data_IF_000309387422
#
_entry.id   IF_000309387422
#
_cell.length_a   1.000
_cell.length_b   1.000
_cell.length_c   1.000
_cell.angle_alpha   90.00
_cell.angle_beta   90.00
_cell.angle_gamma   90.00
#
_symmetry.space_group_name_H-M   'P 1'
#
loop_
_entity.id
_entity.type
_entity.pdbx_description
1 polymer ?
#
# COMPACT_ATOMS: atom_id res chain seq x y z
N UNK A 1 19.03 17.02 18.54
CA UNK A 1 19.56 16.10 19.04
C UNK A 1 18.56 15.10 19.84
N UNK A 2 17.44 14.24 19.19
CA UNK A 2 16.85 13.46 19.86
C UNK A 2 16.65 13.70 21.42
N UNK A 3 15.10 14.21 22.30
CA UNK A 3 15.34 14.77 23.30
C UNK A 3 14.39 13.27 24.17
N UNK A 4 15.44 12.62 24.99
CA UNK A 4 15.85 11.21 25.31
C UNK A 4 14.59 11.24 26.55
N UNK A 5 14.06 12.38 27.09
CA UNK A 5 12.79 12.09 28.10
C UNK A 5 11.39 11.56 27.20
N UNK A 6 11.24 12.24 25.78
CA UNK A 6 10.12 12.59 25.20
C UNK A 6 10.75 11.05 24.75
N UNK A 7 11.58 10.31 23.94
CA UNK A 7 12.44 9.53 23.43
C UNK A 7 11.62 7.72 24.12
N UNK A 8 11.75 8.15 25.77
CA UNK A 8 11.43 7.18 26.69
C UNK A 8 10.08 7.02 26.78
N UNK A 9 9.14 7.96 26.88
CA UNK A 9 7.51 8.17 26.71
C UNK A 9 7.49 7.25 25.65
N UNK A 10 7.47 7.89 24.76
CA UNK A 10 7.24 6.93 23.24
C UNK A 10 7.45 5.89 22.66
N UNK A 11 8.70 5.20 23.68
CA UNK A 11 9.03 4.09 23.47
C UNK A 11 8.74 3.32 24.45
N UNK A 12 7.67 3.77 25.72
CA UNK A 12 7.46 2.92 26.51
C UNK A 12 5.85 2.57 25.93
N UNK A 13 5.24 3.45 25.93
CA UNK A 13 4.02 3.56 24.46
C UNK A 13 4.14 2.42 23.79
N UNK A 14 4.95 2.54 22.75
CA UNK A 14 4.82 1.93 21.85
C UNK A 14 5.43 0.18 22.40
N UNK A 15 5.86 -0.01 22.90
CA UNK A 15 6.27 -1.36 23.77
C UNK A 15 4.67 -2.04 24.49
N UNK A 16 4.22 -0.85 25.15
CA UNK A 16 2.90 -1.70 25.86
C UNK A 16 1.62 -1.76 24.81
N UNK A 17 1.45 -0.81 23.79
CA UNK A 17 0.39 -0.68 22.65
C UNK A 17 0.77 -1.11 21.51
N UNK A 18 2.10 -1.56 21.12
CA UNK A 18 2.49 -1.97 19.73
C UNK A 18 2.29 -0.71 18.90
N UNK A 19 2.17 -0.79 17.45
CA UNK A 19 2.47 0.34 16.92
C UNK A 19 1.38 0.97 17.00
N UNK A 20 1.79 2.43 16.88
CA UNK A 20 1.25 3.92 17.17
C UNK A 20 0.95 4.86 16.08
N UNK A 21 0.32 5.77 15.59
CA UNK A 21 0.58 6.69 14.79
C UNK A 21 0.72 8.05 15.53
N UNK A 22 1.38 9.15 14.68
CA UNK A 22 1.63 10.17 15.67
C UNK A 22 0.53 10.72 16.26
N UNK A 23 -0.69 10.76 15.74
CA UNK A 23 -1.66 11.67 16.58
C UNK A 23 -2.21 10.78 17.83
N UNK A 24 -1.92 9.83 17.62
CA UNK A 24 -2.06 8.79 18.77
C UNK A 24 -0.87 9.14 20.49
N UNK A 25 -0.17 8.99 19.63
CA UNK A 25 1.07 9.41 20.47
C UNK A 25 1.28 10.42 20.94
N UNK A 26 0.76 11.59 19.95
CA UNK A 26 0.94 13.24 20.38
C UNK A 26 -0.15 13.42 21.49
N UNK A 27 -1.75 12.38 21.28
CA UNK A 27 -2.48 12.56 22.02
C UNK A 27 -2.08 11.97 23.92
N UNK A 28 -1.48 10.76 23.94
CA UNK A 28 -1.06 9.63 24.84
C UNK A 28 0.01 10.70 25.62
N UNK A 29 0.82 11.61 24.86
CA UNK A 29 2.27 12.34 25.43
C UNK A 29 1.50 13.53 25.84
N UNK A 30 0.73 13.96 26.08
CA UNK A 30 0.03 15.58 25.94
C UNK A 30 0.83 16.30 25.54
N UNK A 31 1.10 16.31 23.61
CA UNK A 31 2.16 16.88 23.45
C UNK A 31 0.89 17.25 21.93
N UNK A 32 1.45 18.50 21.43
CA UNK A 32 0.78 19.31 19.96
C UNK A 32 1.37 17.58 18.95
N UNK A 33 0.52 17.64 18.25
CA UNK A 33 0.97 16.57 16.73
C UNK A 33 2.07 17.59 15.57
N UNK A 34 1.91 18.40 15.94
CA UNK A 34 3.08 19.27 15.36
C UNK A 34 4.30 18.99 15.70
N UNK A 35 4.40 19.09 16.83
CA UNK A 35 5.95 19.07 17.36
C UNK A 35 6.25 17.63 17.95
N UNK A 36 5.15 16.45 18.01
CA UNK A 36 5.44 15.35 18.00
C UNK A 36 5.36 14.47 16.63
N UNK A 37 5.58 15.14 15.33
CA UNK A 37 6.37 14.42 13.83
C UNK A 37 7.30 15.46 14.11
N UNK A 38 7.95 16.39 14.43
CA UNK A 38 8.99 16.76 14.18
C UNK A 38 10.02 15.90 14.36
N UNK A 39 9.67 15.57 15.98
CA UNK A 39 10.42 14.89 17.07
C UNK A 39 10.88 13.07 16.43
N UNK A 40 9.57 12.76 15.75
CA UNK A 40 9.50 11.17 15.11
C UNK A 40 10.08 10.96 14.02
N UNK A 41 10.14 12.20 13.40
CA UNK A 41 11.16 11.89 12.03
C UNK A 41 12.52 12.15 12.53
N UNK A 42 13.03 13.35 13.84
CA UNK A 42 14.30 13.22 13.79
C UNK A 42 14.87 11.84 14.70
N UNK A 43 13.57 11.26 15.17
CA UNK A 43 13.87 9.46 15.72
C UNK A 43 14.35 8.62 14.57
N UNK A 44 13.72 8.66 13.75
CA UNK A 44 13.61 7.64 12.54
C UNK A 44 14.96 7.94 11.68
N UNK A 45 15.01 9.26 11.56
CA UNK A 45 16.28 9.69 10.92
C UNK A 45 17.33 9.23 11.15
N UNK A 46 17.47 9.42 13.01
CA UNK A 46 18.64 9.07 14.10
C UNK A 46 18.49 7.34 14.34
N UNK A 47 17.62 6.58 13.48
CA UNK A 47 17.60 5.32 13.73
C UNK A 47 17.19 4.91 14.83
N UNK A 48 15.98 5.24 15.72
CA UNK A 48 16.08 5.49 17.35
C UNK A 48 14.82 4.49 16.94
N UNK A 49 14.23 4.64 16.09
CA UNK A 49 12.03 4.37 15.78
C UNK A 49 12.40 3.69 14.26
N UNK A 50 11.53 3.22 14.30
CA UNK A 50 11.67 3.05 12.30
C UNK A 50 9.75 3.58 12.57
N UNK A 51 9.46 3.38 10.97
CA UNK A 51 8.60 4.39 10.35
C UNK A 51 7.84 3.29 9.16
N UNK A 52 6.45 3.35 9.44
CA UNK A 52 6.20 2.33 8.15
C UNK A 52 3.92 2.68 8.02
N UNK A 53 3.91 3.29 6.98
CA UNK A 53 2.62 3.49 6.42
C UNK A 53 2.43 4.25 7.67
N UNK A 54 3.18 5.27 8.41
CA UNK A 54 2.75 6.18 9.00
C UNK A 54 2.46 6.12 10.40
N UNK A 55 3.06 4.56 11.08
CA UNK A 55 3.15 4.13 12.57
C UNK A 55 4.64 4.08 12.23
N UNK A 56 4.65 4.60 13.99
CA UNK A 56 5.85 3.81 14.57
C UNK A 56 6.05 3.25 15.19
N UNK A 57 7.41 2.37 15.66
CA UNK A 57 7.86 1.31 16.27
C UNK A 57 8.91 1.52 16.50
N UNK A 58 9.46 0.23 17.74
CA UNK A 58 11.24 0.74 18.50
C UNK A 58 11.72 -0.59 17.23
N UNK A 59 12.66 -0.12 17.01
CA UNK A 59 13.82 -1.16 16.09
C UNK A 59 13.48 -2.63 16.99
N UNK A 60 13.36 -3.26 16.61
CA UNK A 60 13.76 -4.57 17.13
C UNK A 60 14.90 -5.30 16.51
N UNK A 61 15.74 -6.05 17.33
CA UNK A 61 17.10 -6.39 16.86
C UNK A 61 15.93 -7.79 15.71
N UNK A 62 16.73 -7.19 14.54
CA UNK A 62 16.51 -8.97 13.65
C UNK A 62 17.71 -9.57 13.99
N UNK A 63 17.94 -11.20 13.89
CA UNK A 63 18.50 -11.50 13.85
C UNK A 63 19.32 -11.67 12.29
N UNK A 64 20.54 -11.45 12.62
CA UNK A 64 21.44 -10.94 11.24
C UNK A 64 21.14 -12.16 10.55
N UNK A 65 20.81 -11.27 8.70
CA UNK A 65 21.23 -12.08 7.12
C UNK A 65 22.57 -12.75 7.08
N UNK A 66 22.65 -13.75 6.45
CA UNK A 66 22.22 -13.79 4.58
C UNK A 66 21.37 -15.43 4.49
N UNK A 67 20.44 -15.37 4.40
CA UNK A 67 19.66 -17.19 4.10
C UNK A 67 19.67 -16.90 2.50
N UNK A 68 20.44 -17.38 1.67
CA UNK A 68 19.91 -17.76 0.76
C UNK A 68 18.88 -18.76 1.24
N UNK A 69 17.89 -18.42 0.23
CA UNK A 69 16.74 -19.18 -0.19
C UNK A 69 16.88 -20.72 -0.39
N UNK A 70 17.06 -21.42 0.83
CA UNK A 70 16.36 -22.76 1.12
C UNK A 70 15.05 -23.06 1.53
N UNK A 71 14.36 -23.35 0.90
CA UNK A 71 13.11 -23.42 1.49
C UNK A 71 12.91 -24.37 2.36
N UNK A 72 12.77 -24.26 3.91
CA UNK A 72 12.69 -24.66 4.80
C UNK A 72 10.95 -24.07 5.71
N UNK A 73 10.00 -24.90 5.42
CA UNK A 73 8.86 -24.41 6.28
C UNK A 73 9.02 -24.25 7.40
N UNK A 74 8.73 -22.60 8.02
CA UNK A 74 8.88 -22.27 9.24
C UNK A 74 6.97 -21.85 9.06
N UNK A 75 6.14 -21.33 10.23
CA UNK A 75 4.80 -20.57 9.82
C UNK A 75 5.09 -18.92 9.75
N UNK A 76 5.57 -18.37 8.48
CA UNK A 76 5.22 -16.92 9.30
C UNK A 76 4.03 -16.76 9.21
N UNK A 77 3.45 -15.88 10.40
CA UNK A 77 2.06 -15.24 10.40
C UNK A 77 2.27 -14.44 8.58
N UNK A 78 1.68 -14.87 8.36
CA UNK A 78 1.21 -14.68 6.72
C UNK A 78 0.40 -13.32 7.15
N UNK A 79 0.73 -11.72 7.00
CA UNK A 79 -0.06 -11.10 7.04
C UNK A 79 -0.78 -11.28 5.95
N UNK A 80 -0.75 -11.82 4.78
CA UNK A 80 -1.41 -12.29 3.71
C UNK A 80 -2.47 -13.37 3.43
N UNK A 81 -2.79 -14.04 4.38
CA UNK A 81 -3.55 -15.26 4.80
C UNK A 81 -5.17 -14.58 4.32
N UNK A 82 -5.08 -13.30 5.20
CA UNK A 82 -6.71 -12.56 4.82
C UNK A 82 -7.14 -12.28 3.49
N UNK A 83 -6.27 -12.12 2.52
CA UNK A 83 -6.11 -12.01 0.86
C UNK A 83 -5.38 -13.39 0.15
N UNK A 84 -5.73 -14.39 0.25
CA UNK A 84 -5.05 -15.27 -0.08
C UNK A 84 -5.71 -15.92 -1.43
N UNK A 85 -7.61 -15.95 -1.32
CA UNK A 85 -8.42 -15.98 -2.47
C UNK A 85 -7.99 -14.60 -3.65
N UNK A 86 -7.31 -14.12 -3.63
CA UNK A 86 -6.75 -12.54 -4.59
C UNK A 86 -5.94 -13.20 -5.42
N UNK A 87 -5.90 -12.82 -6.84
CA UNK A 87 -5.35 -13.37 -7.37
C UNK A 87 -4.25 -12.46 -7.63
N UNK A 88 -3.09 -12.34 -7.64
CA UNK A 88 -1.67 -11.82 -8.16
C UNK A 88 -1.68 -11.96 -9.67
N UNK A 89 -1.93 -10.92 -10.53
CA UNK A 89 -1.75 -11.25 -11.76
C UNK A 89 0.06 -10.76 -12.32
N UNK A 90 0.33 -10.73 -13.43
CA UNK A 90 1.54 -10.37 -14.19
C UNK A 90 1.09 -8.82 -14.21
N UNK A 91 2.14 -7.81 -14.38
CA UNK A 91 2.59 -6.52 -15.61
C UNK A 91 1.91 -7.13 -16.88
N UNK A 92 0.61 -6.76 -17.55
CA UNK A 92 0.27 -6.28 -18.88
C UNK A 92 1.07 -4.72 -19.33
N UNK A 93 1.85 -4.79 -20.87
CA UNK A 93 2.70 -4.01 -21.41
C UNK A 93 1.74 -3.76 -22.19
N UNK A 94 2.12 -2.42 -22.49
CA UNK A 94 1.06 -1.80 -23.13
C UNK A 94 -0.55 -1.13 -22.78
N UNK A 95 -1.00 -0.95 -23.86
CA UNK A 95 -2.59 -0.42 -23.53
C UNK A 95 -3.22 -1.69 -23.95
N UNK A 96 -2.92 -3.20 -24.34
CA UNK A 96 -3.96 -4.09 -24.95
C UNK A 96 -4.54 -4.63 -23.92
N UNK A 97 -6.38 -5.01 -23.45
CA UNK A 97 -6.64 -5.20 -22.91
C UNK A 97 -6.92 -6.87 -22.97
N UNK A 98 -6.58 -7.88 -21.95
CA UNK A 98 -6.40 -9.20 -22.21
C UNK A 98 -7.66 -9.43 -22.11
N UNK A 99 -8.31 -11.00 -22.71
CA UNK A 99 -9.50 -11.29 -22.36
C UNK A 99 -9.94 -11.72 -20.77
N UNK A 100 -8.61 -12.04 -20.28
CA UNK A 100 -8.70 -12.00 -18.40
C UNK A 100 -9.33 -10.99 -17.78
N UNK A 101 -9.26 -10.07 -18.27
CA UNK A 101 -9.34 -8.52 -17.36
C UNK A 101 -10.78 -8.50 -17.58
N UNK A 102 -12.10 -9.21 -18.49
CA UNK A 102 -13.07 -9.45 -18.37
C UNK A 102 -14.05 -10.18 -16.78
N UNK A 103 -12.77 -10.87 -16.54
CA UNK A 103 -12.96 -11.76 -15.24
C UNK A 103 -13.18 -10.87 -13.95
N UNK A 104 -12.32 -9.96 -13.95
CA UNK A 104 -12.13 -9.13 -13.24
C UNK A 104 -12.96 -7.22 -12.54
N UNK A 105 -13.90 -8.06 -13.92
CA UNK A 105 -14.72 -6.16 -14.73
C UNK A 105 -15.60 -6.52 -13.26
N UNK A 106 -16.16 -4.96 -12.82
CA UNK A 106 -16.85 -4.86 -11.32
C UNK A 106 -18.09 -3.99 -11.82
N UNK A 107 -18.93 -3.92 -11.45
CA UNK A 107 -19.90 -2.84 -11.83
C UNK A 107 -21.30 -2.84 -12.25
N UNK A 108 -21.76 -2.25 -12.72
CA UNK A 108 -23.31 -2.58 -13.23
C UNK A 108 -23.01 -2.68 -14.90
N UNK A 109 -23.72 -3.91 -15.33
CA UNK A 109 -23.76 -4.66 -16.71
C UNK A 109 -23.91 -3.82 -17.48
N UNK A 110 -22.60 -3.20 -18.60
CA UNK A 110 -22.51 -2.41 -19.49
C UNK A 110 -21.66 -1.71 -19.04
N UNK A 111 -21.35 -1.06 -18.01
CA UNK A 111 -20.55 -0.12 -17.65
C UNK A 111 -19.37 -0.76 -16.71
N UNK A 112 -18.67 -1.90 -16.79
CA UNK A 112 -18.14 -2.25 -16.10
C UNK A 112 -16.41 -2.53 -15.94
N UNK A 113 -16.09 -1.79 -14.99
CA UNK A 113 -14.90 -0.90 -15.03
C UNK A 113 -13.67 -2.33 -14.20
N UNK A 114 -12.29 -2.40 -14.97
CA UNK A 114 -11.65 -3.79 -13.85
C UNK A 114 -10.41 -2.22 -13.44
N UNK A 115 -9.71 -2.30 -12.06
CA UNK A 115 -9.44 -1.34 -11.09
C UNK A 115 -7.96 -1.69 -11.79
N UNK A 116 -6.96 -0.89 -11.89
CA UNK A 116 -5.73 -1.23 -11.81
C UNK A 116 -4.44 -0.03 -11.79
N UNK A 117 -3.71 -0.26 -11.41
CA UNK A 117 -2.31 0.53 -11.22
C UNK A 117 -1.82 0.79 -12.46
N UNK A 118 -1.88 1.68 -13.24
CA UNK A 118 -1.04 1.74 -15.11
C UNK A 118 0.27 2.51 -14.29
N UNK A 119 1.64 2.06 -15.34
CA UNK A 119 2.95 3.25 -15.71
C UNK A 119 2.59 4.13 -16.47
N UNK A 120 2.54 5.49 -16.43
CA UNK A 120 2.28 6.23 -17.65
C UNK A 120 3.58 6.71 -18.03
N UNK A 121 3.67 7.39 -19.52
CA UNK A 121 4.70 7.97 -20.45
C UNK A 121 5.39 9.35 -19.45
N UNK A 122 6.72 9.23 -19.78
CA UNK A 122 7.24 10.55 -19.47
C UNK A 122 6.42 11.93 -19.64
N UNK A 123 5.58 12.04 -20.83
CA UNK A 123 4.62 13.19 -20.85
C UNK A 123 3.41 13.65 -19.62
N UNK A 124 3.16 12.75 -19.28
CA UNK A 124 1.79 12.95 -18.62
C UNK A 124 2.76 12.89 -17.26
N UNK A 125 3.99 12.71 -16.70
CA UNK A 125 4.77 12.79 -15.88
C UNK A 125 5.37 14.83 -15.86
N UNK A 126 5.42 15.17 -16.73
CA UNK A 126 6.38 16.63 -16.80
C UNK A 126 5.13 17.44 -17.03
N UNK A 127 3.53 16.43 -17.07
CA UNK A 127 2.14 17.49 -16.67
C UNK A 127 1.62 17.75 -15.28
N UNK A 128 2.52 16.95 -14.47
CA UNK A 128 2.70 16.89 -12.97
C UNK A 128 1.90 15.48 -12.73
N UNK A 129 1.52 14.68 -13.27
CA UNK A 129 0.92 13.35 -13.21
C UNK A 129 2.23 12.26 -12.53
N UNK A 130 1.78 11.49 -11.20
CA UNK A 130 2.55 10.85 -10.88
C UNK A 130 3.11 9.61 -12.02
N UNK A 131 4.51 8.69 -11.69
CA UNK A 131 4.80 7.87 -12.64
C UNK A 131 3.90 6.27 -12.52
N UNK A 132 3.03 6.43 -11.75
CA UNK A 132 2.40 5.40 -11.36
C UNK A 132 0.88 5.62 -10.32
N UNK A 133 -0.02 5.69 -11.30
CA UNK A 133 -1.56 6.21 -10.80
C UNK A 133 -2.61 5.08 -10.79
N UNK A 134 -3.48 5.59 -10.07
CA UNK A 134 -4.70 4.71 -9.78
C UNK A 134 -5.25 5.16 -10.99
N UNK A 135 -6.07 3.97 -11.80
CA UNK A 135 -7.04 3.99 -13.14
C UNK A 135 -7.78 2.81 -13.16
N UNK A 136 -8.68 2.88 -13.66
CA UNK A 136 -9.72 2.01 -13.74
C UNK A 136 -9.90 1.84 -15.58
N UNK A 137 -10.08 0.16 -16.21
CA UNK A 137 -10.65 0.25 -17.55
C UNK A 137 -11.94 0.28 -17.73
N UNK A 138 -12.28 1.10 -18.38
CA UNK A 138 -13.73 0.74 -19.14
C UNK A 138 -13.80 -0.44 -20.19
N UNK A 139 -13.89 -1.45 -19.69
CA UNK A 139 -14.27 -2.52 -20.79
C UNK A 139 -15.18 -2.68 -22.17
N UNK A 140 -15.96 -1.71 -21.92
CA UNK A 140 -16.76 -1.50 -23.33
C UNK A 140 -16.12 -0.21 -23.90
N UNK A 141 -15.37 0.06 -23.57
CA UNK A 141 -14.65 1.70 -24.49
C UNK A 141 -13.42 1.26 -24.79
N UNK A 142 -12.52 0.70 -24.30
CA UNK A 142 -11.51 -0.08 -24.17
C UNK A 142 -10.34 1.09 -23.83
N UNK A 143 -10.55 2.13 -22.79
CA UNK A 143 -10.14 3.26 -22.19
C UNK A 143 -9.77 2.83 -20.53
N UNK A 144 -8.34 3.59 -20.33
CA UNK A 144 -7.70 3.60 -19.35
C UNK A 144 -8.64 4.95 -19.11
N UNK A 145 -8.44 5.14 -17.44
CA UNK A 145 -9.13 6.18 -17.07
C UNK A 145 -9.17 6.50 -15.69
N UNK A 146 -7.79 7.64 -15.97
CA UNK A 146 -7.68 7.60 -14.55
C UNK A 146 -8.20 8.14 -13.14
N UNK A 147 -7.96 7.23 -11.81
CA UNK A 147 -9.00 7.66 -11.11
C UNK A 147 -9.41 9.07 -10.14
N UNK A 148 -8.14 9.83 -10.03
CA UNK A 148 -8.25 10.93 -9.27
C UNK A 148 -8.48 12.03 -10.57
N UNK A 149 -8.28 12.19 -11.67
CA UNK A 149 -8.53 12.96 -12.53
C UNK A 149 -9.88 12.95 -13.19
N UNK A 150 -10.08 11.35 -13.91
CA UNK A 150 -11.42 11.32 -14.62
C UNK A 150 -10.65 11.56 -16.51
N UNK A 151 -9.16 11.65 -16.17
CA UNK A 151 -8.83 11.83 -17.89
C UNK A 151 -8.47 10.44 -18.20
N UNK A 152 -8.67 10.47 -19.64
CA UNK A 152 -8.23 9.29 -20.41
C UNK A 152 -6.74 9.32 -20.82
N UNK A 153 -6.16 8.12 -20.29
CA UNK A 153 -4.90 8.21 -19.62
C UNK A 153 -4.14 7.09 -21.14
N UNK A 154 -5.22 6.57 -21.83
CA UNK A 154 -4.90 5.13 -22.51
C UNK A 154 -3.56 5.38 -23.73
N UNK A 155 -3.53 6.27 -24.28
CA UNK A 155 -2.37 6.44 -25.12
C UNK A 155 -0.97 6.66 -24.49
N UNK A 156 -1.25 7.14 -23.48
CA UNK A 156 0.39 7.06 -22.48
C UNK A 156 0.53 6.02 -21.19
N UNK A 157 -0.06 5.20 -21.32
CA UNK A 157 -0.19 3.69 -20.89
C UNK A 157 1.16 2.90 -21.17
N UNK A 158 2.17 3.02 -19.99
CA UNK A 158 3.29 1.77 -20.94
C UNK A 158 2.84 0.30 -20.21
N UNK A 159 2.49 0.24 -19.48
CA UNK A 159 2.38 -0.98 -18.98
C UNK A 159 1.33 -0.78 -17.98
N UNK A 160 0.34 -1.93 -17.20
CA UNK A 160 -0.40 -1.66 -15.83
C UNK A 160 -0.60 -3.21 -15.42
N UNK A 161 -1.43 -3.10 -14.23
CA UNK A 161 -1.18 -4.52 -13.47
C UNK A 161 -2.57 -4.88 -12.90
N UNK A 162 -3.74 -5.24 -13.58
CA UNK A 162 -4.76 -5.46 -13.18
C UNK A 162 -5.00 -5.71 -11.54
N UNK A 163 -5.72 -5.26 -10.83
CA UNK A 163 -6.26 -5.26 -9.19
C UNK A 163 -7.21 -6.01 -9.09
N UNK A 164 -7.20 -7.52 -8.67
CA UNK A 164 -8.24 -8.34 -8.07
C UNK A 164 -9.17 -7.58 -6.65
N UNK A 165 -10.10 -6.79 -7.53
CA UNK A 165 -10.91 -6.49 -6.29
C UNK A 165 -12.37 -7.10 -5.98
N UNK A 166 -12.47 -8.79 -6.29
CA UNK A 166 -12.93 -9.40 -5.72
C UNK A 166 -13.74 -9.42 -4.32
N UNK A 167 -14.46 -9.25 -4.03
CA UNK A 167 -15.13 -9.54 -2.59
C UNK A 167 -14.73 -10.59 -2.21
N UNK A 168 -14.58 -11.01 -0.73
CA UNK A 168 -14.08 -11.72 0.39
C UNK A 168 -15.18 -12.80 0.15
N UNK A 169 -14.95 -14.38 -0.26
CA UNK A 169 -15.81 -15.32 -0.54
C UNK A 169 -16.79 -15.63 0.75
N UNK A 170 -17.93 -16.30 0.68
CA UNK A 170 -18.97 -15.94 2.30
C UNK A 170 -18.34 -17.06 3.29
N UNK A 171 -17.83 -18.09 2.56
CA UNK A 171 -17.56 -18.85 3.43
C UNK A 171 -16.37 -18.70 4.35
N UNK A 172 -15.54 -17.92 3.60
CA UNK A 172 -14.28 -17.21 5.31
C UNK A 172 -15.44 -15.73 6.05
N UNK A 173 -16.44 -15.41 5.83
CA UNK A 173 -17.25 -14.94 6.47
C UNK A 173 -17.94 -15.04 7.70
N UNK A 174 -18.04 -16.52 7.75
CA UNK A 174 -18.80 -17.07 8.74
C UNK A 174 -17.92 -18.14 10.18
N UNK A 175 -16.42 -17.22 9.67
CA UNK A 175 -15.27 -17.47 10.79
C UNK A 175 -14.84 -16.45 11.75
N UNK A 176 -15.63 -15.42 11.63
CA UNK A 176 -14.93 -13.71 12.24
C UNK A 176 -15.91 -13.53 13.02
#
# INVERSE_FOLDING_TARGET
>A
MVDAKILNGVSTLLRAFGRLTCGVLAEKMNMLPSSMVYFLRDAVDAGVLTECNGFYDVPRPRPTPPVRRNATEQPAVDDAVWCNWRRSLPWVEGNTIPALAKEFATGVLTCESVHIVAEVDNRMCEQGMPRFVMAYIDIRLGRFICSSSAWNITDHVLRYLILDCSPVPAAVQEMA
#
